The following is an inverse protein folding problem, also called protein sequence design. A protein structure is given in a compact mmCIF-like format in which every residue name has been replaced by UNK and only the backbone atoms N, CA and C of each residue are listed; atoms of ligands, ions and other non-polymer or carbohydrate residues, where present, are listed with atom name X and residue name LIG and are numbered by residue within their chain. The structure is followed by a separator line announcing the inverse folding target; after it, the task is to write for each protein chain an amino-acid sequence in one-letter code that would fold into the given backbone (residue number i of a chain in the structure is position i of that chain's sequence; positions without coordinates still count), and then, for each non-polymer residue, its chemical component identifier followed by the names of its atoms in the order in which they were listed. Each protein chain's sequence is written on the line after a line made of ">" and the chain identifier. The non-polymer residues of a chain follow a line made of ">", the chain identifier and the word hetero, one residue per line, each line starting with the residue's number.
data_IF_828304860778
#
_entry.id   IF_828304860778
#
_cell.length_a   1.000
_cell.length_b   1.000
_cell.length_c   1.000
_cell.angle_alpha   90.00
_cell.angle_beta   90.00
_cell.angle_gamma   90.00
#
_symmetry.space_group_name_H-M   'P 1'
#
loop_
_entity.id
_entity.type
_entity.pdbx_description
1 polymer ?
#
# COMPACT_ATOMS: atom_id res chain seq x y z
N UNK A 1 -7.42 9.05 -31.10
CA UNK A 1 -6.15 8.75 -30.96
C UNK A 1 -6.95 7.28 -30.24
N UNK A 2 -6.44 6.02 -31.15
CA UNK A 2 -6.80 4.43 -30.26
C UNK A 2 -6.17 4.42 -29.12
N UNK A 3 -6.96 4.14 -28.21
CA UNK A 3 -5.67 3.59 -26.76
C UNK A 3 -5.24 2.11 -27.10
N UNK A 4 -4.38 1.92 -27.02
CA UNK A 4 -3.72 0.54 -27.08
C UNK A 4 -4.68 -0.66 -26.27
N UNK A 5 -5.12 -1.55 -27.31
CA UNK A 5 -5.72 -2.71 -26.39
C UNK A 5 -4.64 -3.90 -25.87
N UNK A 6 -5.41 -4.50 -25.17
CA UNK A 6 -4.79 -5.98 -24.94
C UNK A 6 -3.36 -5.92 -24.25
N UNK A 7 -3.18 -5.60 -23.06
CA UNK A 7 -2.09 -5.72 -21.96
C UNK A 7 -1.86 -7.12 -21.32
N UNK A 8 -1.80 -8.54 -22.24
CA UNK A 8 -2.11 -9.59 -22.17
C UNK A 8 -0.51 -9.80 -20.66
N UNK A 9 -0.92 -10.04 -19.69
CA UNK A 9 -0.18 -10.81 -18.58
C UNK A 9 0.00 -9.54 -17.05
N UNK A 10 -0.67 -8.02 -17.48
CA UNK A 10 -1.03 -7.79 -16.30
C UNK A 10 -2.50 -7.42 -15.51
N UNK A 11 -2.00 -7.93 -14.34
CA UNK A 11 -3.12 -8.19 -13.50
C UNK A 11 -3.96 -6.90 -13.18
N UNK A 12 -5.32 -6.82 -13.54
CA UNK A 12 -5.91 -5.43 -13.03
C UNK A 12 -7.48 -5.80 -12.86
N UNK A 13 -8.60 -5.00 -11.99
CA UNK A 13 -9.45 -4.86 -11.67
C UNK A 13 -10.48 -3.28 -12.38
N UNK A 14 -11.55 -3.62 -12.35
CA UNK A 14 -11.86 -2.38 -12.88
C UNK A 14 -13.38 -2.32 -11.99
N UNK A 15 -13.45 -0.79 -11.22
CA UNK A 15 -14.55 -0.43 -10.66
C UNK A 15 -16.10 -0.10 -11.82
N UNK A 16 -17.22 -0.56 -11.24
CA UNK A 16 -18.16 -0.13 -12.05
C UNK A 16 -18.42 1.93 -12.49
N UNK A 17 -17.68 2.19 -11.60
CA UNK A 17 -17.40 3.47 -12.02
C UNK A 17 -16.70 3.86 -13.65
N UNK A 18 -15.80 2.93 -13.57
CA UNK A 18 -14.80 2.73 -14.91
C UNK A 18 -13.56 2.67 -14.45
N UNK A 19 -12.79 2.78 -13.07
CA UNK A 19 -11.57 3.31 -12.45
C UNK A 19 -11.38 2.28 -12.80
N UNK A 20 -9.76 1.90 -13.31
CA UNK A 20 -8.66 0.31 -13.19
C UNK A 20 -7.68 1.08 -12.60
N UNK A 21 -7.43 -0.78 -11.90
CA UNK A 21 -6.51 -0.84 -11.07
C UNK A 21 -5.36 -1.88 -11.64
N UNK A 22 -4.02 -1.38 -11.71
CA UNK A 22 -3.30 -2.65 -12.12
C UNK A 22 -2.20 -2.80 -11.14
N UNK A 23 -1.86 -3.86 -10.98
CA UNK A 23 -0.69 -4.73 -10.15
C UNK A 23 0.64 -4.34 -11.29
N UNK A 24 0.91 -3.53 -10.90
CA UNK A 24 2.30 -2.85 -11.58
C UNK A 24 3.92 -3.64 -11.48
N UNK A 25 3.75 -3.86 -10.22
CA UNK A 25 4.59 -4.59 -9.59
C UNK A 25 4.23 -6.03 -8.84
N UNK A 26 4.25 -7.16 -9.04
CA UNK A 26 3.98 -8.35 -8.34
C UNK A 26 5.82 -8.56 -7.70
N UNK A 27 6.15 -8.21 -6.83
CA UNK A 27 7.23 -8.23 -6.17
C UNK A 27 7.43 -8.83 -4.50
N UNK A 28 8.19 -8.34 -4.00
CA UNK A 28 8.19 -8.45 -2.90
C UNK A 28 7.25 -7.66 -1.67
N UNK A 29 6.99 -6.63 -2.23
CA UNK A 29 5.27 -5.98 -2.50
C UNK A 29 4.74 -5.28 -3.46
N UNK A 30 3.33 -5.85 -3.39
CA UNK A 30 2.79 -5.31 -4.92
C UNK A 30 2.11 -3.91 -4.48
N UNK A 31 2.59 -3.48 -6.23
CA UNK A 31 2.59 -1.48 -5.98
C UNK A 31 1.22 -1.62 -7.35
N UNK A 32 0.22 -1.29 -6.57
CA UNK A 32 -0.81 -0.47 -7.73
C UNK A 32 -0.98 0.64 -8.63
N UNK A 33 -1.23 0.33 -9.88
CA UNK A 33 -1.46 1.80 -10.42
C UNK A 33 -3.19 2.27 -10.45
N UNK A 34 -3.69 3.33 -10.33
CA UNK A 34 -4.55 3.45 -10.14
C UNK A 34 -5.39 4.50 -11.24
N UNK A 35 -5.89 4.14 -11.96
CA UNK A 35 -6.33 4.81 -13.77
C UNK A 35 -7.50 5.63 -13.68
N UNK A 36 -7.89 6.93 -13.63
CA UNK A 36 -9.09 7.24 -14.57
C UNK A 36 -8.49 8.71 -15.26
N UNK A 37 -8.79 9.01 -16.20
CA UNK A 37 -9.10 9.89 -17.50
C UNK A 37 -7.81 10.24 -17.02
N UNK A 38 -7.09 9.43 -18.02
CA UNK A 38 -5.73 9.71 -17.88
C UNK A 38 -4.84 10.01 -16.95
N UNK A 39 -5.18 10.35 -15.76
CA UNK A 39 -4.73 10.54 -14.59
C UNK A 39 -4.33 9.08 -13.66
N UNK A 40 -3.17 8.91 -13.01
CA UNK A 40 -2.47 7.84 -12.54
C UNK A 40 -2.19 8.36 -10.71
N UNK A 41 -2.36 7.19 -10.22
CA UNK A 41 -2.38 7.51 -8.63
C UNK A 41 -1.25 5.80 -8.38
N UNK A 42 -0.57 6.01 -7.69
CA UNK A 42 0.32 5.05 -7.68
C UNK A 42 0.32 4.30 -6.18
N UNK A 43 0.31 3.06 -5.72
CA UNK A 43 0.27 3.21 -4.51
C UNK A 43 1.41 1.68 -4.49
N UNK A 44 2.40 2.84 -2.95
CA UNK A 44 3.21 2.01 -2.85
C UNK A 44 4.44 1.55 -4.04
N UNK A 45 5.57 1.66 -3.61
CA UNK A 45 6.90 2.00 -4.52
C UNK A 45 7.58 0.50 -4.49
N UNK A 46 7.61 -0.68 -3.80
CA UNK A 46 8.42 -1.70 -4.15
C UNK A 46 10.03 -1.69 -3.33
N UNK A 47 10.97 -2.55 -3.13
CA UNK A 47 12.16 -2.88 -3.64
C UNK A 47 13.18 -1.75 -4.04
N UNK A 48 14.49 -1.16 -3.97
CA UNK A 48 15.51 -0.70 -5.11
C UNK A 48 15.62 -1.90 -5.89
N UNK A 49 15.83 -3.14 -5.72
CA UNK A 49 15.71 -4.41 -6.69
C UNK A 49 14.57 -4.17 -8.07
N UNK A 50 13.55 -3.91 -7.27
CA UNK A 50 11.90 -4.36 -7.95
C UNK A 50 11.80 -2.62 -9.27
N UNK A 51 12.85 -1.73 -9.23
CA UNK A 51 12.78 -0.75 -9.68
C UNK A 51 12.64 -0.95 -11.22
N UNK A 52 13.43 -1.50 -11.73
CA UNK A 52 13.25 -1.91 -13.20
C UNK A 52 11.92 -2.26 -13.58
N UNK A 53 11.34 -3.35 -12.85
CA UNK A 53 10.04 -3.88 -13.13
C UNK A 53 8.95 -2.94 -13.08
N UNK A 54 8.93 -2.38 -11.75
CA UNK A 54 7.93 -1.10 -11.29
C UNK A 54 7.47 0.07 -12.79
N UNK A 55 9.05 0.74 -12.93
CA UNK A 55 9.35 2.06 -14.04
C UNK A 55 9.04 1.05 -15.37
N UNK A 56 9.13 -0.02 -16.23
CA UNK A 56 8.49 -1.02 -17.19
C UNK A 56 6.97 -0.60 -17.33
N UNK A 57 6.76 -1.46 -16.05
CA UNK A 57 4.93 -1.73 -15.84
C UNK A 57 4.26 0.01 -15.76
N UNK A 58 4.63 0.85 -15.17
CA UNK A 58 4.43 2.33 -14.94
C UNK A 58 4.49 2.89 -16.59
N UNK A 59 5.53 2.80 -17.41
CA UNK A 59 5.63 2.95 -19.14
C UNK A 59 4.89 2.51 -19.79
N UNK A 60 5.12 1.26 -19.22
CA UNK A 60 3.75 0.36 -19.94
C UNK A 60 2.09 1.02 -20.22
N UNK A 61 1.82 1.61 -19.45
CA UNK A 61 0.66 2.32 -18.89
C UNK A 61 0.86 3.59 -19.83
N UNK A 62 1.70 4.10 -19.65
CA UNK A 62 1.81 5.44 -20.48
C UNK A 62 1.80 6.64 -19.02
N UNK A 63 2.43 6.01 -17.96
CA UNK A 63 2.52 6.86 -17.12
C UNK A 63 3.73 7.91 -16.88
N UNK A 64 3.70 9.09 -16.90
CA UNK A 64 4.43 10.59 -17.36
C UNK A 64 4.47 11.16 -16.10
N UNK A 65 4.95 12.45 -15.94
CA UNK A 65 5.22 13.19 -14.59
C UNK A 65 3.93 14.15 -14.69
N UNK A 66 3.05 14.73 -16.04
CA UNK A 66 2.28 15.17 -15.97
C UNK A 66 1.01 14.38 -15.56
N UNK A 67 0.78 13.27 -15.66
CA UNK A 67 -0.01 12.28 -15.31
C UNK A 67 -0.09 11.62 -13.76
N UNK A 68 1.10 11.18 -13.60
CA UNK A 68 1.43 10.67 -12.04
C UNK A 68 1.10 11.66 -11.28
N UNK A 69 -0.25 11.91 -10.12
CA UNK A 69 -0.66 12.70 -9.17
C UNK A 69 -0.25 12.48 -8.11
N UNK A 70 0.19 11.16 -8.02
CA UNK A 70 0.87 11.34 -6.69
C UNK A 70 1.29 9.88 -6.60
N UNK A 71 2.43 9.39 -5.39
CA UNK A 71 3.15 8.32 -4.92
C UNK A 71 1.90 8.51 -3.75
N UNK A 72 0.94 7.24 -2.86
CA UNK A 72 0.64 7.13 -1.74
C UNK A 72 1.42 6.07 -1.52
N UNK A 73 2.01 6.01 -0.21
CA UNK A 73 2.13 5.52 0.58
C UNK A 73 1.69 5.03 1.77
N UNK A 74 1.29 3.53 1.53
CA UNK A 74 0.66 3.16 2.74
C UNK A 74 1.10 3.01 3.75
N UNK A 75 2.77 2.92 3.95
CA UNK A 75 3.62 3.10 5.09
C UNK A 75 4.84 3.50 4.88
N UNK A 76 5.73 3.34 6.13
CA UNK A 76 7.16 3.73 5.74
C UNK A 76 7.84 2.42 5.69
N UNK A 77 7.89 1.22 5.71
CA UNK A 77 8.81 -0.24 5.52
C UNK A 77 9.34 0.30 4.27
N UNK A 78 10.74 -0.49 4.25
CA UNK A 78 11.32 -0.28 3.05
C UNK A 78 10.91 -0.86 1.89
N UNK A 79 10.22 -2.31 1.88
CA UNK A 79 9.55 -2.78 0.62
C UNK A 79 8.44 -2.27 0.02
N UNK A 80 7.66 -1.39 0.89
CA UNK A 80 6.67 -0.10 0.16
C UNK A 80 7.18 1.36 -0.24
N UNK A 81 8.48 1.82 0.18
CA UNK A 81 8.91 2.91 0.39
C UNK A 81 10.66 3.29 -0.36
N UNK A 82 11.27 2.29 -0.51
CA UNK A 82 12.93 2.30 -0.63
C UNK A 82 12.85 2.81 -2.44
N UNK A 83 11.61 2.77 -3.31
CA UNK A 83 12.00 3.70 -4.29
C UNK A 83 11.59 4.97 -4.66
N UNK A 84 11.19 5.35 -3.14
CA UNK A 84 10.29 6.42 -3.07
C UNK A 84 10.69 7.81 -3.60
N UNK A 85 12.28 7.67 -3.17
CA UNK A 85 13.20 9.41 -3.50
C UNK A 85 13.07 8.69 -5.09
N UNK A 86 13.46 7.94 -5.88
CA UNK A 86 13.79 7.41 -7.42
C UNK A 86 12.21 7.88 -8.47
N UNK A 87 11.14 7.44 -7.76
CA UNK A 87 9.80 7.89 -8.01
C UNK A 87 10.10 9.32 -8.57
N UNK A 88 9.95 10.41 -7.08
CA UNK A 88 10.23 11.41 -6.80
C UNK A 88 11.13 12.48 -7.78
N UNK A 89 12.46 11.42 -8.32
CA UNK A 89 13.23 12.39 -9.30
C UNK A 89 12.92 11.82 -10.39
N UNK A 90 12.27 10.80 -10.72
CA UNK A 90 12.37 10.37 -12.33
C UNK A 90 10.92 11.02 -12.65
N UNK A 91 9.72 10.93 -11.86
CA UNK A 91 8.30 11.02 -12.30
C UNK A 91 8.23 12.60 -11.34
N UNK A 92 8.84 13.04 -11.04
CA UNK A 92 8.42 14.48 -10.31
C UNK A 92 7.37 14.32 -9.10
N UNK A 93 7.13 12.83 -9.11
CA UNK A 93 5.89 12.49 -8.02
C UNK A 93 5.60 13.27 -7.00
N UNK A 94 4.71 13.85 -6.02
CA UNK A 94 4.58 14.20 -5.13
C UNK A 94 4.13 13.24 -4.23
N UNK A 95 4.48 12.71 -2.90
CA UNK A 95 4.77 11.79 -2.08
C UNK A 95 3.88 12.10 -1.03
N UNK A 96 2.81 11.09 -1.15
CA UNK A 96 1.45 11.25 0.36
C UNK A 96 2.05 10.07 1.22
N UNK A 97 2.21 10.39 2.67
CA UNK A 97 2.41 9.77 3.62
C UNK A 97 1.74 10.14 4.93
N UNK A 98 1.43 9.37 5.43
CA UNK A 98 0.37 9.52 6.85
C UNK A 98 1.64 10.56 7.99
N UNK A 99 1.22 11.38 8.77
CA UNK A 99 1.78 12.62 9.49
C UNK A 99 2.65 11.72 10.57
N UNK A 100 1.97 10.67 11.11
CA UNK A 100 3.27 9.86 11.64
C UNK A 100 4.24 9.08 11.80
N UNK A 101 4.32 9.01 10.07
CA UNK A 101 5.56 8.50 9.55
C UNK A 101 6.05 9.46 8.44
N UNK A 102 6.09 10.73 8.67
CA UNK A 102 6.81 11.14 7.70
C UNK A 102 8.21 12.05 7.92
N UNK A 103 8.43 11.88 8.93
CA UNK A 103 9.82 11.95 9.43
C UNK A 103 10.74 10.47 9.02
N UNK A 104 10.14 9.36 9.40
CA UNK A 104 10.54 8.03 8.79
C UNK A 104 10.64 8.11 7.66
N UNK A 105 10.22 8.63 6.54
CA UNK A 105 10.44 9.31 5.30
C UNK A 105 11.70 10.28 4.85
N UNK A 106 11.49 10.98 5.54
CA UNK A 106 12.50 12.48 5.45
C UNK A 106 13.43 12.29 5.72
N UNK A 107 13.88 11.03 7.12
CA UNK A 107 15.88 10.47 6.75
C UNK A 107 15.63 9.14 6.51
N UNK A 108 14.81 8.56 6.00
CA UNK A 108 15.26 7.18 5.05
C UNK A 108 14.95 5.92 5.97
N UNK A 109 14.72 6.46 7.32
CA UNK A 109 14.43 4.96 8.30
C UNK A 109 13.44 4.28 8.12
N UNK A 110 13.68 3.23 8.28
CA UNK A 110 12.27 2.17 8.64
C UNK A 110 11.93 2.56 9.80
N UNK A 111 10.46 2.10 9.59
CA UNK A 111 9.28 2.30 11.14
C UNK A 111 9.83 0.49 11.41
N UNK A 112 9.72 0.92 12.86
CA UNK A 112 10.03 0.10 14.04
C UNK A 112 9.05 -1.48 13.38
N UNK A 113 9.62 -2.79 13.22
CA UNK A 113 9.04 -3.94 12.52
C UNK A 113 8.95 -4.89 13.77
N UNK A 114 7.72 -5.28 14.25
CA UNK A 114 7.25 -5.76 15.24
C UNK A 114 6.06 -7.41 14.85
N UNK A 115 6.69 -8.47 15.60
CA UNK A 115 5.78 -9.87 15.31
C UNK A 115 4.64 -10.17 16.09
N UNK A 116 3.88 -10.12 14.80
CA UNK A 116 2.27 -9.89 15.41
C UNK A 116 1.62 -11.37 16.24
N UNK A 117 2.60 -12.85 15.59
CA UNK A 117 2.84 -14.08 15.83
C UNK A 117 4.18 -14.58 16.81
N UNK A 118 4.06 -15.47 17.31
CA UNK A 118 5.09 -16.24 18.15
C UNK A 118 6.56 -16.21 17.61
N UNK A 119 6.28 -16.73 16.45
CA UNK A 119 7.36 -17.21 15.48
C UNK A 119 7.83 -15.92 14.93
N UNK A 120 7.34 -14.83 14.55
CA UNK A 120 7.81 -13.49 13.87
C UNK A 120 8.31 -13.17 15.25
N UNK A 121 7.38 -13.08 16.33
CA UNK A 121 8.21 -12.45 17.55
C UNK A 121 9.68 -12.28 17.97
N UNK A 122 10.00 -14.08 18.08
CA UNK A 122 10.98 -14.82 18.01
C UNK A 122 12.05 -14.14 16.80
N UNK A 123 12.10 -14.43 15.82
CA UNK A 123 12.66 -13.80 14.79
C UNK A 123 13.58 -12.31 14.63
N UNK A 124 11.89 -11.38 15.12
CA UNK A 124 12.46 -10.18 15.27
C UNK A 124 13.31 -9.75 16.65
N UNK A 125 12.89 -10.51 17.30
CA UNK A 125 14.24 -10.19 18.43
C UNK A 125 15.78 -10.56 18.59
N UNK A 126 15.72 -11.77 17.57
CA UNK A 126 16.93 -12.52 17.55
C UNK A 126 17.13 -11.57 15.83
N UNK A 127 16.73 -10.93 14.94
CA UNK A 127 17.39 -9.99 14.34
C UNK A 127 17.87 -8.16 14.55
N UNK A 128 17.02 -8.33 16.21
CA UNK A 128 17.56 -6.82 16.85
C UNK A 128 18.74 -6.76 17.64
N UNK A 129 18.94 -7.92 18.09
CA UNK A 129 20.35 -8.62 18.57
C UNK A 129 21.89 -8.39 17.62
N UNK A 130 21.46 -8.75 16.83
CA UNK A 130 22.13 -8.92 15.17
C UNK A 130 22.80 -7.15 15.00
N UNK A 131 21.70 -6.38 14.80
CA UNK A 131 21.59 -4.84 14.88
C UNK A 131 21.35 -4.86 12.61
N UNK A 132 20.67 -6.42 12.15
CA UNK A 132 20.73 -6.72 11.11
C UNK A 132 19.35 -5.60 10.66
N UNK A 133 18.49 -5.03 11.53
CA UNK A 133 17.10 -4.03 10.88
C UNK A 133 17.57 -2.82 10.79
N UNK A 134 18.40 -2.24 11.38
CA UNK A 134 19.19 -0.97 10.75
C UNK A 134 19.23 -1.05 9.45
N UNK A 135 19.58 -2.12 8.89
CA UNK A 135 20.40 -2.56 7.11
C UNK A 135 18.84 -2.09 6.43
N UNK A 136 17.85 -1.56 6.57
CA UNK A 136 16.77 -1.57 5.98
C UNK A 136 16.11 -0.24 5.75
N UNK A 137 17.24 0.96 6.12
CA UNK A 137 17.07 2.00 5.81
C UNK A 137 17.15 2.15 4.38
N UNK A 138 16.71 3.31 3.66
CA UNK A 138 16.78 3.58 2.51
C UNK A 138 17.03 5.15 2.25
N UNK A 139 16.72 5.38 0.43
CA UNK A 139 17.02 6.78 0.57
C UNK A 139 16.13 7.42 0.86
N UNK A 140 16.45 9.16 1.76
CA UNK A 140 15.56 9.82 2.27
C UNK A 140 14.31 10.43 1.26
N UNK A 141 13.50 10.59 1.08
CA UNK A 141 12.59 12.01 0.53
C UNK A 141 11.63 12.97 1.60
N UNK A 142 11.86 13.43 0.62
CA UNK A 142 10.79 14.70 1.12
C UNK A 142 8.95 14.58 0.44
N UNK A 143 7.93 14.65 1.40
CA UNK A 143 6.66 14.21 1.09
C UNK A 143 6.02 15.47 0.52
N UNK A 144 4.70 15.64 -0.06
CA UNK A 144 4.65 16.71 -0.84
C UNK A 144 3.14 16.73 0.00
N UNK A 145 2.61 15.98 1.26
CA UNK A 145 1.49 15.71 2.14
C UNK A 145 1.30 15.19 2.83
N UNK A 146 0.86 15.56 3.86
CA UNK A 146 0.54 14.72 5.08
C UNK A 146 -0.64 14.12 5.66
N UNK A 147 -1.04 12.96 5.42
CA UNK A 147 -2.32 12.52 5.58
C UNK A 147 -2.96 12.93 6.84
N UNK A 148 -3.77 12.81 7.57
CA UNK A 148 -4.35 12.18 8.78
C UNK A 148 -5.58 11.41 8.79
N UNK A 149 -6.49 11.36 9.67
CA UNK A 149 -7.63 10.36 9.41
C UNK A 149 -8.12 9.92 7.72
N UNK A 150 -8.54 11.09 7.11
CA UNK A 150 -8.85 10.53 5.71
C UNK A 150 -8.62 12.04 5.07
N UNK A 151 -8.10 11.59 3.82
CA UNK A 151 -8.13 12.73 2.81
C UNK A 151 -9.20 11.92 1.47
N UNK A 152 -9.95 12.99 1.10
CA UNK A 152 -10.82 12.56 -0.45
C UNK A 152 -9.93 12.73 -1.28
N UNK A 153 -10.15 11.76 -2.55
CA UNK A 153 -9.16 11.97 -3.63
C UNK A 153 -9.98 12.35 -5.07
N UNK A 154 -11.68 13.00 -4.88
CA UNK A 154 -12.20 13.75 -6.01
C UNK A 154 -11.46 14.60 -6.40
N UNK A 155 -10.65 15.76 -5.86
CA UNK A 155 -10.28 16.80 -6.06
C UNK A 155 -8.59 16.44 -7.24
N UNK A 156 -8.90 15.58 -6.79
CA UNK A 156 -7.15 15.22 -7.51
C UNK A 156 -7.98 13.86 -8.67
N UNK A 157 -9.07 14.23 -8.90
CA UNK A 157 -9.96 13.00 -10.38
C UNK A 157 -9.93 11.70 -9.84
N UNK A 158 -10.24 11.08 -8.95
CA UNK A 158 -10.03 9.71 -8.25
C UNK A 158 -11.78 9.68 -7.34
N UNK A 159 -12.87 9.29 -8.37
CA UNK A 159 -13.43 8.53 -7.13
C UNK A 159 -13.45 7.53 -5.59
N UNK A 160 -13.09 8.19 -4.57
CA UNK A 160 -12.25 7.70 -3.43
C UNK A 160 -12.06 8.16 -2.51
N UNK A 161 -10.86 7.57 -1.40
CA UNK A 161 -10.66 8.48 -0.65
C UNK A 161 -9.51 7.77 -0.35
N UNK A 162 -8.75 8.20 0.38
CA UNK A 162 -7.52 7.80 1.98
C UNK A 162 -7.84 7.53 3.44
N UNK A 163 -8.07 5.87 4.28
CA UNK A 163 -8.12 6.30 4.83
C UNK A 163 -7.37 5.27 5.96
N UNK A 164 -7.08 6.05 7.13
CA UNK A 164 -6.15 5.55 8.03
C UNK A 164 -6.73 4.49 8.55
N UNK A 165 -5.68 3.17 8.68
CA UNK A 165 -5.83 2.15 8.83
C UNK A 165 -5.17 1.83 10.19
N UNK A 166 -4.87 1.99 11.15
CA UNK A 166 -3.28 2.01 11.65
C UNK A 166 -3.64 0.32 12.45
N UNK A 167 -2.38 -0.09 13.31
CA UNK A 167 -1.94 -1.43 13.50
C UNK A 167 -1.19 -2.29 13.11
N UNK A 168 -0.22 -2.32 11.55
CA UNK A 168 0.51 -2.61 11.36
C UNK A 168 1.58 -1.99 11.16
N UNK A 169 1.86 -0.36 11.30
CA UNK A 169 2.36 0.50 11.63
C UNK A 169 1.66 1.27 12.59
N UNK A 170 1.92 2.54 12.79
CA UNK A 170 0.92 3.61 13.36
C UNK A 170 0.57 4.54 12.20
N UNK A 171 1.40 4.51 11.42
CA UNK A 171 1.17 5.68 10.09
C UNK A 171 0.19 4.48 9.20
N UNK A 172 -0.35 3.58 9.10
CA UNK A 172 -0.60 2.54 8.04
C UNK A 172 -1.75 3.26 7.21
N UNK A 173 -1.90 3.05 6.08
CA UNK A 173 -3.30 3.93 5.33
C UNK A 173 -3.60 3.09 4.12
N UNK A 174 -4.89 3.04 3.78
CA UNK A 174 -5.84 2.62 2.90
C UNK A 174 -6.12 3.02 1.88
N UNK A 175 -6.05 2.77 0.52
CA UNK A 175 -6.67 3.78 -0.42
C UNK A 175 -8.05 3.30 -0.78
N UNK A 176 -9.20 3.92 -0.76
CA UNK A 176 -10.62 2.98 -1.35
C UNK A 176 -10.87 3.83 -2.51
N UNK A 177 -11.09 2.60 -3.53
CA UNK A 177 -11.80 3.21 -4.72
C UNK A 177 -13.22 3.30 -5.02
N UNK A 178 -13.83 3.84 -5.12
CA UNK A 178 -15.11 3.68 -5.77
C UNK A 178 -16.28 3.21 -4.79
N UNK A 179 -15.98 2.85 -3.03
CA UNK A 179 -16.42 2.17 -2.10
C UNK A 179 -16.58 0.41 -2.89
N UNK A 180 -15.47 -0.02 -4.20
CA UNK A 180 -15.62 -1.36 -3.93
C UNK A 180 -14.38 -2.14 -3.97
N UNK A 181 -13.35 -1.39 -4.20
CA UNK A 181 -11.74 -1.77 -4.60
C UNK A 181 -11.26 -0.89 -3.10
N UNK A 182 -10.26 -1.64 -1.83
CA UNK A 182 -9.38 -0.90 -1.15
C UNK A 182 -7.88 -1.47 -1.67
N UNK A 183 -7.33 -0.95 -1.44
CA UNK A 183 -6.06 -1.11 -1.74
C UNK A 183 -5.23 -0.76 -0.08
N UNK A 184 -4.88 -1.67 0.95
CA UNK A 184 -4.77 -1.71 2.26
C UNK A 184 -3.39 -2.56 2.49
N UNK A 185 -2.57 -2.25 1.41
CA UNK A 185 -0.72 -2.19 2.00
C UNK A 185 -1.17 -3.82 2.75
N UNK A 186 -0.19 -3.68 4.19
CA UNK A 186 -0.27 -4.17 4.97
C UNK A 186 -1.10 -4.69 6.32
N UNK A 187 -2.22 -3.66 6.29
CA UNK A 187 -3.38 -4.34 6.67
C UNK A 187 -4.05 -5.41 6.89
N UNK A 188 -3.84 -5.79 5.94
CA UNK A 188 -4.25 -7.11 5.43
C UNK A 188 -3.24 -8.17 4.79
N UNK A 189 -3.02 -9.25 5.31
CA UNK A 189 -2.31 -10.23 4.09
C UNK A 189 -2.57 -10.78 3.13
N UNK A 190 -2.45 -10.85 2.12
CA UNK A 190 -3.15 -12.20 0.93
C UNK A 190 -1.91 -13.58 0.82
N UNK A 191 -1.31 -13.47 1.70
CA UNK A 191 -0.37 -14.72 1.18
C UNK A 191 -1.04 -16.45 1.87
N UNK A 192 -1.64 -16.22 2.65
CA UNK A 192 -2.25 -17.71 3.58
C UNK A 192 -3.38 -17.73 3.03
N UNK A 193 -3.96 -18.73 2.69
CA UNK A 193 -5.21 -19.20 1.75
C UNK A 193 -6.35 -19.14 3.09
N UNK A 194 -7.32 -18.14 3.28
CA UNK A 194 -8.69 -18.06 4.45
C UNK A 194 -8.19 -17.21 5.65
N UNK A 195 -6.80 -16.48 5.37
CA UNK A 195 -6.67 -15.87 6.56
C UNK A 195 -6.17 -14.32 5.73
N UNK A 196 -6.60 -13.27 6.56
CA UNK A 196 -6.42 -12.02 6.02
C UNK A 196 -4.78 -11.46 7.27
N UNK A 197 -4.92 -12.34 8.34
CA UNK A 197 -3.78 -11.48 9.35
C UNK A 197 -2.39 -11.33 9.16
N UNK A 198 -1.88 -9.98 9.20
CA UNK A 198 -0.52 -10.14 8.81
C UNK A 198 0.53 -10.40 9.90
N UNK A 199 1.81 -11.34 9.47
CA UNK A 199 2.78 -12.36 10.32
C UNK A 199 3.38 -10.86 11.30
N UNK A 200 3.19 -9.78 10.85
CA UNK A 200 4.26 -8.35 11.67
C UNK A 200 3.02 -7.42 11.62
N UNK A 201 2.75 -6.94 13.13
CA UNK A 201 2.27 -5.91 13.04
C UNK A 201 2.49 -5.20 14.65
N UNK A 202 2.92 -3.90 14.98
CA UNK A 202 2.60 -3.16 15.83
C UNK A 202 1.66 -3.48 16.97
N UNK A 203 0.47 -3.18 16.83
CA UNK A 203 -0.62 -3.46 17.43
C UNK A 203 -1.74 -3.82 16.98
N UNK A 204 -1.36 -5.25 16.91
CA UNK A 204 -2.49 -6.55 16.12
C UNK A 204 -4.06 -6.18 16.99
N UNK A 205 -4.46 -5.60 17.86
CA UNK A 205 -5.54 -5.09 18.25
C UNK A 205 -6.19 -3.88 17.18
N UNK A 206 -5.48 -3.17 17.63
CA UNK A 206 -5.68 -1.59 16.40
C UNK A 206 -5.86 -2.20 15.31
N UNK A 207 -5.06 -2.95 14.40
CA UNK A 207 -5.22 -3.63 13.05
C UNK A 207 -7.04 -4.21 13.09
N UNK A 208 -6.89 -5.03 14.06
CA UNK A 208 -8.50 -5.71 13.74
C UNK A 208 -9.30 -4.75 14.01
N UNK A 209 -9.38 -3.65 14.77
CA UNK A 209 -10.40 -2.38 14.62
C UNK A 209 -10.26 -1.81 13.13
N UNK A 210 -9.23 -1.43 12.76
CA UNK A 210 -9.05 -1.02 11.28
C UNK A 210 -9.79 -1.82 10.63
N UNK A 211 -9.70 -3.60 10.08
CA UNK A 211 -10.24 -4.47 9.81
C UNK A 211 -11.58 -3.87 9.66
N UNK A 212 -12.14 -3.34 10.74
CA UNK A 212 -14.35 -3.15 10.66
C UNK A 212 -14.32 -1.63 9.94
N UNK A 213 -13.08 -0.95 9.84
CA UNK A 213 -13.23 0.69 9.05
C UNK A 213 -13.33 0.12 7.74
N UNK A 214 -12.26 -1.04 7.36
CA UNK A 214 -12.54 -1.60 6.04
C UNK A 214 -14.30 -1.81 5.38
N UNK A 215 -14.12 -3.50 6.78
CA UNK A 215 -15.73 -3.53 6.18
C UNK A 215 -16.95 -2.23 6.11
N UNK A 216 -16.38 -1.49 6.96
CA UNK A 216 -17.93 -0.18 6.88
C UNK A 216 -17.85 0.43 5.65
N UNK A 217 -16.33 0.58 4.75
CA UNK A 217 -16.10 1.03 3.35
C UNK A 217 -17.33 0.65 2.60
N UNK A 218 -17.85 -0.34 2.62
CA UNK A 218 -18.66 -1.06 1.46
C UNK A 218 -17.89 -2.12 0.23
N UNK A 219 -16.48 -1.24 0.03
CA UNK A 219 -15.78 -2.23 -0.37
C UNK A 219 -15.73 -4.21 -0.45
N UNK A 220 -15.96 -4.50 -1.62
CA UNK A 220 -16.00 -6.20 -1.27
C UNK A 220 -14.91 -6.36 -2.27
N UNK A 221 -13.49 -5.83 -2.27
CA UNK A 221 -12.01 -6.57 -2.77
C UNK A 221 -11.37 -5.75 -2.38
N UNK A 222 -10.26 -6.36 -1.63
CA UNK A 222 -9.14 -6.20 -0.79
C UNK A 222 -7.79 -6.52 -1.16
N UNK A 223 -7.40 -5.18 -2.14
CA UNK A 223 -5.55 -6.01 -2.41
C UNK A 223 -4.74 -5.75 -1.51
N UNK A 224 -4.16 -6.66 -0.99
CA UNK A 224 -2.88 -6.38 0.07
C UNK A 224 -1.54 -6.50 -0.66
N UNK A 225 -0.85 -5.68 0.05
CA UNK A 225 0.76 -5.55 -0.45
C UNK A 225 1.44 -7.22 -0.70
N UNK A 226 1.01 -8.08 0.08
CA UNK A 226 1.64 -8.97 0.03
C UNK A 226 0.63 -9.90 -0.73
N UNK A 227 0.91 -11.06 -1.43
CA UNK A 227 -0.21 -11.50 -1.67
C UNK A 227 -1.29 -12.10 -2.61
N UNK A 228 -2.31 -12.69 -2.49
CA UNK A 228 -3.06 -12.02 -3.58
C UNK A 228 -4.46 -11.10 -2.66
N UNK A 229 -5.22 -10.53 -3.68
CA UNK A 229 -6.61 -9.98 -3.30
C UNK A 229 -7.15 -11.08 -2.63
N UNK A 230 -8.13 -10.56 -1.92
CA UNK A 230 -9.24 -11.07 -0.35
C UNK A 230 -10.67 -10.39 -0.86
N UNK A 231 -11.57 -11.21 -0.43
CA UNK A 231 -13.35 -10.70 -0.50
C UNK A 231 -13.28 -10.39 0.80
N UNK A 232 -14.35 -9.61 0.79
CA UNK A 232 -15.30 -9.48 2.17
C UNK A 232 -15.75 -10.75 3.32
N UNK A 233 -15.73 -11.49 2.58
CA UNK A 233 -16.66 -12.35 3.11
C UNK A 233 -15.08 -13.14 3.87
N UNK A 234 -14.71 -13.58 3.31
CA UNK A 234 -12.69 -13.73 4.09
C UNK A 234 -12.21 -12.57 5.02
N UNK A 235 -12.69 -11.13 5.15
CA UNK A 235 -12.27 -10.29 6.20
C UNK A 235 -12.73 -10.50 7.08
N UNK A 236 -14.37 -10.30 6.67
CA UNK A 236 -15.38 -10.27 8.19
C UNK A 236 -15.27 -11.62 8.59
N UNK A 237 -15.22 -12.60 8.34
CA UNK A 237 -14.59 -14.06 9.02
C UNK A 237 -13.24 -14.06 9.74
N UNK A 238 -12.86 -13.42 9.35
CA UNK A 238 -10.91 -12.92 10.07
C UNK A 238 -11.38 -12.03 11.58
N UNK A 239 -12.25 -10.95 11.01
CA UNK A 239 -12.63 -9.63 12.00
C UNK A 239 -13.44 -10.43 13.08
N UNK A 240 -14.48 -11.67 13.20
CA UNK A 240 -15.33 -12.30 13.70
C UNK A 240 -14.48 -13.18 14.44
N UNK A 241 -13.50 -13.91 13.84
CA UNK A 241 -12.64 -14.76 14.85
C UNK A 241 -11.86 -13.47 15.77
N UNK A 242 -11.08 -12.58 15.41
CA UNK A 242 -10.25 -11.62 15.99
C UNK A 242 -10.81 -10.18 16.89
N UNK A 243 -12.14 -9.95 16.50
CA UNK A 243 -12.29 -8.81 17.35
C UNK A 243 -12.53 -8.83 18.89
N UNK A 244 -12.35 -10.22 19.23
CA UNK A 244 -12.63 -10.71 21.03
C UNK A 244 -11.35 -10.61 21.69
N UNK A 245 -10.26 -10.19 20.74
CA UNK A 245 -8.42 -10.02 21.42
C UNK A 245 -8.87 -8.70 21.94
#
# INVERSE_FOLDING_TARGET
>A
MKMPMGNSGMKSWRTKTGTRIYRVLNGRCNCYLVSKDNRFLLVDSGTKRDWNRLNKGLDKLGATHASLVALVLTHCHFDHAENAAMLKNTYQAPIWVHKSEGDCLRNGENPVIQGSIPVTKLMIELLNRTRRLGRLNYAPADYARLVDDRLDLDTFGFPGYILHTPGHTPGSMSVIIDNEIALVGDTLFGIFRGSVFPPFAGDPKLMVQSWKKLLDTGCITFLPAHGSERDKEVLKRQYDKYNQL
#
